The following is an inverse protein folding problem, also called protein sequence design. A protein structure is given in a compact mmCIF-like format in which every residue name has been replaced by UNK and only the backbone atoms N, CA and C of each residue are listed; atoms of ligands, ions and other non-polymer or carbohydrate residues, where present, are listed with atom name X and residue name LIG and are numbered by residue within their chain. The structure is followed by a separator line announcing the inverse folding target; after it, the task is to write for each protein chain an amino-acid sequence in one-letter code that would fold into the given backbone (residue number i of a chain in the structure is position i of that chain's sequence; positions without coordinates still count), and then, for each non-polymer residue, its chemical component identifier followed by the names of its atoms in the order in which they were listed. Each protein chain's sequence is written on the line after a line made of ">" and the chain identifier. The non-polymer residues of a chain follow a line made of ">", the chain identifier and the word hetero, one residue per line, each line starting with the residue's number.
data_IF_768008151399
#
_entry.id   IF_768008151399
#
_cell.length_a   1.000
_cell.length_b   1.000
_cell.length_c   1.000
_cell.angle_alpha   90.00
_cell.angle_beta   90.00
_cell.angle_gamma   90.00
#
_symmetry.space_group_name_H-M   'P 1'
#
loop_
_entity.id
_entity.type
_entity.pdbx_description
1 polymer ?
#
# COMPACT_ATOMS: atom_id res chain seq x y z
N UNK A 1 5.37 -27.22 -6.22
CA UNK A 1 4.05 -27.40 -6.87
C UNK A 1 4.47 -28.70 -7.45
N UNK A 2 4.06 -29.62 -7.16
CA UNK A 2 4.30 -30.87 -8.39
C UNK A 2 2.81 -31.39 -8.69
N UNK A 3 3.10 -30.49 -10.30
CA UNK A 3 1.16 -30.84 -10.97
C UNK A 3 1.59 -31.91 -10.99
N UNK A 4 0.77 -33.13 -11.27
CA UNK A 4 0.29 -34.58 -11.51
C UNK A 4 0.29 -34.57 -12.88
N UNK A 5 1.24 -35.20 -13.72
CA UNK A 5 0.62 -35.17 -14.97
C UNK A 5 -0.49 -35.41 -15.25
N UNK A 6 -1.24 -36.53 -15.26
CA UNK A 6 -2.91 -36.73 -15.28
C UNK A 6 -3.61 -35.56 -14.99
N UNK A 7 -2.83 -34.36 -14.37
CA UNK A 7 -4.05 -32.86 -14.43
C UNK A 7 -3.38 -32.17 -15.22
N UNK A 8 -2.45 -32.41 -15.47
CA UNK A 8 -1.66 -31.51 -16.85
C UNK A 8 -2.61 -32.23 -18.01
N UNK A 9 -2.80 -33.37 -18.42
CA UNK A 9 -3.61 -34.34 -19.28
C UNK A 9 -4.38 -33.44 -19.74
N UNK A 10 -5.22 -33.62 -18.58
CA UNK A 10 -6.77 -33.01 -18.19
C UNK A 10 -6.77 -31.77 -18.77
N UNK A 11 -6.36 -31.06 -18.07
CA UNK A 11 -6.09 -29.58 -18.54
C UNK A 11 -5.50 -29.08 -20.04
N UNK A 12 -4.97 -29.79 -20.06
CA UNK A 12 -4.53 -29.86 -21.82
C UNK A 12 -5.51 -29.91 -23.07
N UNK A 13 -6.34 -31.47 -22.57
CA UNK A 13 -7.30 -31.78 -23.31
C UNK A 13 -8.69 -30.92 -23.27
N UNK A 14 -8.92 -30.50 -22.36
CA UNK A 14 -9.96 -29.43 -21.97
C UNK A 14 -9.65 -28.11 -22.36
N UNK A 15 -8.10 -27.58 -22.87
CA UNK A 15 -7.64 -26.61 -23.32
C UNK A 15 -8.11 -26.72 -25.02
N UNK A 16 -7.86 -27.74 -25.76
CA UNK A 16 -7.65 -27.74 -27.04
C UNK A 16 -9.14 -28.04 -27.61
N UNK A 17 -10.10 -28.78 -26.39
CA UNK A 17 -11.69 -28.80 -26.80
C UNK A 17 -12.22 -27.90 -26.80
N UNK A 18 -12.14 -26.75 -25.99
CA UNK A 18 -12.50 -25.26 -25.98
C UNK A 18 -12.11 -24.24 -26.95
N UNK A 19 -10.54 -24.55 -27.53
CA UNK A 19 -10.06 -23.50 -28.56
C UNK A 19 -10.74 -24.56 -29.98
N UNK A 20 -10.68 -25.77 -29.94
CA UNK A 20 -11.42 -26.30 -31.26
C UNK A 20 -12.92 -25.56 -31.46
N UNK A 21 -13.74 -25.68 -30.22
CA UNK A 21 -14.62 -25.01 -29.99
C UNK A 21 -15.01 -23.69 -30.88
N UNK A 22 -14.12 -22.68 -30.45
CA UNK A 22 -13.60 -21.41 -30.23
C UNK A 22 -14.65 -20.46 -29.03
N UNK A 23 -14.54 -21.47 -28.24
CA UNK A 23 -14.94 -20.81 -26.42
C UNK A 23 -13.30 -20.30 -25.89
N UNK A 24 -13.31 -19.51 -25.49
CA UNK A 24 -12.14 -18.56 -24.76
C UNK A 24 -12.03 -19.57 -23.80
N UNK A 25 -10.28 -19.95 -23.64
CA UNK A 25 -9.38 -20.67 -22.76
C UNK A 25 -9.60 -20.36 -21.19
N UNK A 26 -10.30 -19.17 -21.32
CA UNK A 26 -10.10 -18.49 -19.84
C UNK A 26 -11.72 -19.51 -19.16
N UNK A 27 -12.68 -19.65 -20.08
CA UNK A 27 -13.34 -20.54 -19.22
C UNK A 27 -13.22 -22.09 -18.22
N UNK A 28 -11.82 -22.80 -18.46
CA UNK A 28 -11.32 -23.48 -18.06
C UNK A 28 -10.63 -22.31 -16.30
N UNK A 29 -10.35 -21.73 -16.23
CA UNK A 29 -9.51 -20.56 -15.25
C UNK A 29 -10.32 -20.18 -14.56
N UNK A 30 -11.77 -20.06 -15.09
CA UNK A 30 -12.95 -19.76 -14.22
C UNK A 30 -13.19 -21.02 -12.77
N UNK A 31 -13.62 -22.13 -13.36
CA UNK A 31 -13.49 -23.12 -12.79
C UNK A 31 -12.75 -23.33 -11.51
N UNK A 32 -11.68 -22.97 -12.29
CA UNK A 32 -10.11 -22.97 -10.55
C UNK A 32 -9.99 -21.64 -10.14
N UNK A 33 -10.82 -20.70 -10.14
CA UNK A 33 -11.07 -19.57 -9.88
C UNK A 33 -11.65 -19.66 -8.50
N UNK A 34 -13.08 -20.07 -8.45
CA UNK A 34 -14.55 -20.94 -7.35
C UNK A 34 -13.58 -21.63 -6.21
N UNK A 35 -12.64 -22.79 -6.58
CA UNK A 35 -12.00 -23.74 -5.61
C UNK A 35 -11.03 -22.90 -5.36
N UNK A 36 -10.18 -21.92 -5.96
CA UNK A 36 -9.26 -20.81 -5.13
C UNK A 36 -9.67 -20.65 -4.16
N UNK A 37 -11.27 -19.39 -3.84
CA UNK A 37 -11.95 -18.33 -3.39
C UNK A 37 -12.57 -19.36 -2.10
N UNK A 38 -12.41 -20.99 -2.29
CA UNK A 38 -13.47 -21.35 -1.48
C UNK A 38 -13.09 -21.43 0.13
N UNK A 39 -13.50 -21.03 0.87
CA UNK A 39 -13.38 -20.64 2.25
C UNK A 39 -12.46 -18.83 2.96
N UNK A 40 -12.45 -18.28 1.80
CA UNK A 40 -12.11 -17.24 1.64
C UNK A 40 -13.04 -16.08 2.38
N UNK A 41 -12.99 -15.29 3.11
CA UNK A 41 -13.73 -13.94 3.18
C UNK A 41 -12.69 -12.63 2.58
N UNK A 42 -13.48 -12.27 1.28
CA UNK A 42 -13.04 -11.02 0.77
C UNK A 42 -13.34 -9.70 1.27
N UNK A 43 -12.52 -9.03 1.39
CA UNK A 43 -12.67 -7.54 1.77
C UNK A 43 -11.85 -6.66 0.46
N UNK A 44 -12.36 -5.44 0.35
CA UNK A 44 -12.01 -4.49 -0.07
C UNK A 44 -10.95 -3.38 0.78
N UNK A 45 -9.65 -3.52 0.09
CA UNK A 45 -8.58 -2.31 0.09
C UNK A 45 -8.38 -1.27 -0.74
N UNK A 46 -7.12 -0.45 -0.54
CA UNK A 46 -6.78 0.03 -1.56
C UNK A 46 -5.28 -0.40 -1.23
N UNK A 47 -4.55 -0.93 -2.44
CA UNK A 47 -2.90 -0.58 -2.54
C UNK A 47 -2.30 0.24 -1.80
N UNK A 48 -1.39 -0.33 -0.61
CA UNK A 48 -0.34 0.90 -0.04
C UNK A 48 1.14 0.52 -0.92
N UNK A 49 1.45 0.96 -2.04
CA UNK A 49 2.85 0.95 -2.46
C UNK A 49 2.52 2.35 -2.85
N UNK A 50 2.59 2.34 -4.31
CA UNK A 50 2.62 3.99 -5.24
C UNK A 50 1.38 4.55 -5.01
N UNK A 51 1.20 5.89 -5.75
CA UNK A 51 0.28 6.71 -5.55
C UNK A 51 -0.84 6.17 -6.51
N UNK A 52 -1.13 5.58 -7.23
CA UNK A 52 -1.90 4.98 -8.10
C UNK A 52 -3.40 4.86 -7.84
N UNK A 53 -3.36 4.51 -6.42
CA UNK A 53 -4.30 4.06 -5.67
C UNK A 53 -5.54 2.60 -6.17
N UNK A 54 -4.82 2.04 -7.12
CA UNK A 54 -5.38 0.89 -7.02
C UNK A 54 -6.47 0.39 -6.43
N UNK A 55 -7.78 -0.32 -6.25
CA UNK A 55 -8.37 -1.10 -5.72
C UNK A 55 -8.08 -2.61 -5.21
N UNK A 56 -7.90 -3.24 -4.48
CA UNK A 56 -7.93 -4.46 -4.16
C UNK A 56 -8.76 -5.07 -3.36
N UNK A 57 -8.80 -6.65 -4.04
CA UNK A 57 -9.71 -7.42 -2.74
C UNK A 57 -8.49 -8.51 -2.01
N UNK A 58 -8.47 -8.50 -0.80
CA UNK A 58 -8.25 -9.11 -0.01
C UNK A 58 -8.70 -10.10 0.60
N UNK A 59 -8.18 -11.42 0.51
CA UNK A 59 -8.86 -12.86 0.98
C UNK A 59 -7.92 -12.98 2.11
N UNK A 60 -9.05 -13.43 2.89
CA UNK A 60 -8.57 -13.97 4.59
C UNK A 60 -9.21 -14.93 4.44
N UNK A 61 -8.62 -16.02 5.87
CA UNK A 61 -9.00 -17.42 6.22
C UNK A 61 -8.36 -17.46 7.42
N UNK A 62 -9.61 -17.57 8.61
CA UNK A 62 -8.93 -17.74 9.14
C UNK A 62 -8.24 -16.44 10.60
N UNK A 63 -8.50 -15.15 10.28
CA UNK A 63 -8.08 -14.00 10.75
C UNK A 63 -6.43 -13.47 10.04
N UNK A 64 -6.46 -14.15 8.89
CA UNK A 64 -4.69 -14.09 8.12
C UNK A 64 -5.48 -13.65 6.72
N UNK A 65 -4.67 -12.66 6.27
CA UNK A 65 -4.58 -12.57 4.67
C UNK A 65 -3.91 -13.59 4.18
N UNK A 66 -4.19 -14.04 3.10
CA UNK A 66 -3.61 -15.24 2.45
C UNK A 66 -3.84 -14.49 1.01
N UNK A 67 -4.91 -14.17 0.36
CA UNK A 67 -4.63 -14.16 -1.02
C UNK A 67 -4.66 -12.46 -1.48
N UNK A 68 -4.66 -12.14 -2.32
CA UNK A 68 -4.84 -10.91 -2.95
C UNK A 68 -5.51 -10.56 -4.77
N UNK A 69 -5.85 -10.01 -5.51
CA UNK A 69 -6.19 -9.49 -6.14
C UNK A 69 -7.19 -8.17 -6.34
N UNK A 70 -6.67 -7.66 -7.92
CA UNK A 70 -7.76 -6.65 -8.14
C UNK A 70 -8.73 -7.01 -8.09
N UNK A 71 -9.60 -5.51 -7.71
CA UNK A 71 -10.96 -5.07 -7.61
C UNK A 71 -11.36 -5.03 -8.89
N UNK A 72 -12.26 -5.75 -9.71
CA UNK A 72 -12.30 -5.80 -11.52
C UNK A 72 -13.38 -3.95 -11.54
N UNK A 73 -14.40 -4.10 -10.36
CA UNK A 73 -15.15 -2.70 -10.18
C UNK A 73 -14.79 -1.90 -9.58
N UNK A 74 -13.37 -1.56 -9.07
CA UNK A 74 -12.07 -0.65 -9.07
C UNK A 74 -11.96 0.50 -10.15
N UNK A 75 -12.52 1.81 -9.79
CA UNK A 75 -12.35 2.59 -11.33
C UNK A 75 -10.92 3.12 -11.72
N UNK A 76 -9.46 2.95 -10.99
CA UNK A 76 -8.33 3.06 -11.69
C UNK A 76 -7.90 1.92 -12.14
N UNK A 77 -7.95 0.72 -11.57
CA UNK A 77 -7.22 -0.65 -12.34
C UNK A 77 -8.19 -1.56 -12.89
N UNK A 78 -9.09 -1.60 -12.67
CA UNK A 78 -10.56 -2.12 -13.47
C UNK A 78 -10.51 -3.97 -13.39
N UNK A 79 -9.30 -4.18 -11.93
CA UNK A 79 -8.92 -5.28 -11.92
C UNK A 79 -8.06 -6.19 -12.56
N UNK A 80 -7.35 -4.97 -12.56
CA UNK A 80 -5.58 -5.31 -12.86
C UNK A 80 -4.53 -5.18 -11.56
N UNK A 81 -3.28 -5.55 -11.40
CA UNK A 81 -2.61 -5.40 -10.43
C UNK A 81 -1.16 -5.49 -11.09
N UNK A 82 -0.09 -4.64 -10.72
CA UNK A 82 1.18 -4.80 -10.73
C UNK A 82 1.50 -5.78 -9.90
N UNK A 83 3.10 -6.35 -10.22
CA UNK A 83 3.82 -7.49 -9.04
C UNK A 83 4.18 -6.83 -7.79
N UNK A 84 3.93 -5.58 -7.37
CA UNK A 84 3.57 -4.95 -5.77
C UNK A 84 2.47 -5.82 -5.78
N UNK A 85 1.33 -5.36 -6.29
CA UNK A 85 -0.47 -5.16 -6.11
C UNK A 85 -0.71 -7.23 -5.71
N UNK A 86 0.13 -8.21 -6.52
CA UNK A 86 0.02 -9.37 -6.51
C UNK A 86 0.45 -10.17 -5.16
N UNK A 87 1.62 -9.42 -4.34
CA UNK A 87 2.27 -9.68 -3.75
C UNK A 87 1.72 -9.41 -2.31
N UNK A 88 0.92 -8.44 -1.85
CA UNK A 88 0.36 -7.64 -1.40
C UNK A 88 0.20 -8.55 0.04
N UNK A 89 -0.45 -9.47 -0.31
CA UNK A 89 -0.60 -10.30 1.19
C UNK A 89 0.72 -11.11 1.88
N UNK A 90 1.43 -11.39 1.03
CA UNK A 90 2.89 -11.68 1.25
C UNK A 90 3.68 -11.21 2.47
N UNK A 91 3.71 -9.81 2.21
CA UNK A 91 4.52 -8.99 3.11
C UNK A 91 4.08 -8.75 4.04
N UNK A 92 2.71 -9.01 4.27
CA UNK A 92 2.09 -9.28 6.00
C UNK A 92 2.37 -10.06 7.13
N UNK A 93 2.97 -11.03 6.12
CA UNK A 93 3.46 -12.28 6.81
C UNK A 93 5.49 -12.68 6.88
N UNK A 94 5.91 -11.48 6.66
CA UNK A 94 7.32 -11.18 6.45
C UNK A 94 8.49 -12.40 7.55
N UNK A 95 8.96 -12.77 7.51
CA UNK A 95 9.38 -13.16 8.66
C UNK A 95 10.51 -12.22 10.20
N UNK A 96 10.82 -11.36 8.73
CA UNK A 96 11.46 -10.00 9.18
C UNK A 96 10.33 -8.95 10.60
N UNK A 97 8.85 -9.21 10.38
CA UNK A 97 8.17 -8.77 10.73
C UNK A 97 7.92 -8.57 12.01
N UNK A 98 8.65 -6.66 12.73
CA UNK A 98 8.31 -6.87 14.21
C UNK A 98 7.05 -6.54 14.66
N UNK A 99 7.09 -7.40 15.72
CA UNK A 99 5.67 -7.71 16.63
C UNK A 99 5.50 -7.05 17.55
N UNK A 100 6.75 -6.94 17.99
CA UNK A 100 7.06 -6.38 19.92
C UNK A 100 7.63 -5.15 19.81
N UNK A 101 7.69 -3.98 20.50
CA UNK A 101 8.06 -3.09 20.64
C UNK A 101 9.93 -3.71 21.18
N UNK A 102 11.09 -2.20 20.68
CA UNK A 102 12.26 -2.82 21.15
C UNK A 102 13.10 -1.38 21.85
N UNK A 103 13.89 -1.54 22.67
CA UNK A 103 14.84 -0.87 23.21
C UNK A 103 16.17 -1.30 22.87
N UNK A 104 16.81 0.23 22.50
CA UNK A 104 18.01 0.29 22.10
C UNK A 104 19.25 -0.04 23.45
N UNK A 105 20.14 -1.06 24.13
CA UNK A 105 21.04 -0.97 25.16
C UNK A 105 22.18 -1.17 24.19
N UNK A 106 23.10 0.18 24.17
CA UNK A 106 24.25 0.02 24.01
C UNK A 106 24.15 -0.38 22.38
N UNK A 107 24.93 -0.99 21.72
CA UNK A 107 24.98 -1.80 20.26
C UNK A 107 23.60 -2.97 20.17
N UNK A 108 23.14 -3.41 21.31
CA UNK A 108 21.79 -4.14 20.60
C UNK A 108 20.37 -3.63 21.08
N UNK A 109 19.72 -4.11 20.49
CA UNK A 109 17.62 -4.45 20.79
C UNK A 109 17.09 -5.01 21.67
N UNK A 110 16.31 -4.67 22.88
CA UNK A 110 16.18 -5.95 23.46
C UNK A 110 14.42 -5.87 23.31
N UNK A 111 13.29 -6.56 23.54
CA UNK A 111 11.82 -6.66 23.30
C UNK A 111 11.94 -6.20 24.79
N UNK A 112 10.57 -5.09 24.97
CA UNK A 112 10.13 -4.79 26.03
C UNK A 112 8.51 -4.37 25.62
N UNK A 113 7.79 -4.40 26.94
CA UNK A 113 6.26 -4.55 26.77
C UNK A 113 5.73 -2.77 26.16
N UNK A 114 5.03 -2.65 26.16
CA UNK A 114 3.99 -1.73 25.38
C UNK A 114 4.10 -0.57 26.20
N UNK A 115 3.68 -0.62 27.70
CA UNK A 115 3.95 0.33 28.57
C UNK A 115 5.01 0.84 29.01
N UNK A 116 6.14 0.13 29.10
CA UNK A 116 7.69 0.79 29.14
C UNK A 116 7.98 1.10 28.42
N UNK A 117 7.55 0.95 26.80
CA UNK A 117 8.35 2.00 25.73
C UNK A 117 7.03 3.25 26.02
N UNK A 118 6.04 3.29 26.01
CA UNK A 118 5.19 4.12 26.12
C UNK A 118 5.14 5.20 27.34
N UNK A 119 5.90 5.37 28.59
CA UNK A 119 6.23 5.36 29.40
C UNK A 119 7.98 6.34 29.52
N UNK A 120 9.00 5.17 28.58
CA UNK A 120 10.01 6.06 28.05
C UNK A 120 9.93 7.28 27.34
N UNK A 121 8.91 6.89 26.28
CA UNK A 121 8.84 7.80 25.39
C UNK A 121 8.36 8.97 25.81
N UNK A 122 7.38 8.80 26.70
CA UNK A 122 6.79 10.42 27.68
C UNK A 122 8.17 10.85 28.45
N UNK A 123 8.74 10.07 28.87
CA UNK A 123 9.91 10.80 29.41
C UNK A 123 10.65 11.40 29.04
N UNK A 124 11.04 11.04 28.04
CA UNK A 124 12.32 11.52 27.42
C UNK A 124 11.44 12.53 26.91
N UNK A 125 10.44 12.53 26.01
CA UNK A 125 9.73 14.00 25.33
C UNK A 125 9.39 15.22 26.54
N UNK A 126 9.20 14.84 27.88
CA UNK A 126 8.80 15.77 28.46
C UNK A 126 9.85 16.23 29.24
N UNK A 127 11.03 15.43 29.47
CA UNK A 127 12.15 16.06 29.72
C UNK A 127 12.99 17.19 28.80
N UNK A 128 12.97 16.72 26.98
CA UNK A 128 13.78 17.41 26.00
C UNK A 128 12.53 18.40 26.23
N UNK A 129 11.29 18.52 25.81
CA UNK A 129 10.43 19.66 26.11
C UNK A 129 10.60 21.02 27.19
N UNK A 130 11.02 19.97 28.63
CA UNK A 130 11.48 20.98 29.87
C UNK A 130 12.90 21.70 29.53
N UNK A 131 13.41 21.31 28.84
CA UNK A 131 15.29 21.04 29.08
C UNK A 131 15.03 22.41 27.49
N UNK A 132 14.76 22.29 26.71
CA UNK A 132 14.95 22.54 25.18
C UNK A 132 13.65 23.16 24.77
N UNK A 133 12.28 23.29 25.09
CA UNK A 133 11.30 23.81 24.76
C UNK A 133 10.59 22.53 23.47
N UNK A 134 9.52 23.27 22.87
CA UNK A 134 8.51 21.92 22.16
C UNK A 134 9.17 22.02 20.93
N UNK A 135 9.82 23.19 20.28
CA UNK A 135 10.40 23.04 18.94
C UNK A 135 11.18 21.70 18.98
N UNK A 136 12.26 21.55 19.41
CA UNK A 136 13.55 20.90 19.37
C UNK A 136 12.89 18.78 19.61
N UNK A 137 11.66 19.09 19.81
CA UNK A 137 11.04 17.46 19.20
C UNK A 137 10.25 17.87 17.61
N UNK A 138 10.49 16.46 17.00
CA UNK A 138 10.24 16.87 16.12
C UNK A 138 9.83 15.23 15.52
N UNK A 139 8.70 14.93 14.37
CA UNK A 139 8.26 13.90 13.50
C UNK A 139 8.72 13.91 12.07
N UNK A 140 9.27 12.55 11.99
CA UNK A 140 8.60 12.72 10.41
C UNK A 140 8.22 11.10 10.19
N UNK A 141 6.96 11.75 8.79
CA UNK A 141 5.97 11.22 8.91
C UNK A 141 6.01 10.31 7.59
N UNK A 142 4.63 9.56 6.89
CA UNK A 142 5.18 8.83 6.56
C UNK A 142 4.11 8.91 5.42
N UNK A 143 4.05 8.33 4.20
CA UNK A 143 2.89 8.48 2.83
C UNK A 143 2.46 7.17 2.53
N UNK A 144 2.70 6.38 3.74
CA UNK A 144 1.98 5.03 3.86
C UNK A 144 1.16 5.05 5.39
N UNK A 145 1.07 6.44 5.47
CA UNK A 145 -0.08 6.60 6.55
C UNK A 145 -1.80 6.83 5.92
N UNK A 146 -2.58 6.33 7.00
CA UNK A 146 -3.69 6.70 6.50
C UNK A 146 -4.19 8.05 6.75
N UNK A 147 -5.30 8.65 6.32
CA UNK A 147 -5.78 10.08 6.25
C UNK A 147 -5.91 10.42 7.90
N UNK A 148 -6.23 9.27 8.69
CA UNK A 148 -6.52 9.66 10.08
C UNK A 148 -5.22 9.32 11.04
N UNK A 149 -4.02 8.23 10.73
CA UNK A 149 -3.11 8.49 11.23
C UNK A 149 -1.97 10.01 11.07
N UNK A 150 -2.29 10.59 9.81
CA UNK A 150 -1.41 11.44 9.72
C UNK A 150 -2.43 13.21 10.34
N UNK A 151 -3.40 12.82 10.91
CA UNK A 151 -4.58 13.68 11.33
C UNK A 151 -4.17 13.77 12.44
N UNK A 152 -4.07 12.46 13.50
CA UNK A 152 -3.80 12.70 15.12
C UNK A 152 -2.53 12.48 15.01
N UNK A 153 -1.43 12.23 14.22
CA UNK A 153 0.39 12.52 14.31
C UNK A 153 0.25 14.58 13.93
N UNK A 154 -0.52 14.95 13.82
CA UNK A 154 -0.15 16.79 12.84
C UNK A 154 -1.09 17.05 14.39
N UNK A 155 -2.43 16.71 14.67
CA UNK A 155 -2.32 16.66 15.74
C UNK A 155 -2.15 17.07 17.46
N UNK A 156 -1.04 15.53 17.79
CA UNK A 156 -0.50 15.57 18.51
C UNK A 156 0.82 16.36 18.82
N UNK A 157 1.35 16.67 17.48
CA UNK A 157 2.67 17.61 16.87
C UNK A 157 2.00 18.71 17.53
N UNK A 158 1.02 19.86 16.90
CA UNK A 158 0.21 20.62 17.44
C UNK A 158 -0.03 21.27 18.12
N UNK A 159 -0.77 20.08 18.65
CA UNK A 159 -2.01 20.87 19.45
C UNK A 159 -1.56 20.20 21.25
N UNK A 160 -0.66 19.02 21.02
CA UNK A 160 -0.18 18.49 21.79
C UNK A 160 1.48 18.61 22.64
N UNK A 161 2.42 18.77 21.85
CA UNK A 161 3.28 18.88 21.84
C UNK A 161 3.30 20.90 21.79
N UNK A 162 2.89 20.89 20.78
CA UNK A 162 2.81 22.93 20.86
C UNK A 162 3.96 22.85 19.88
N UNK A 163 4.60 21.80 18.40
CA UNK A 163 5.87 21.90 17.68
C UNK A 163 4.78 22.30 16.13
N UNK A 164 5.37 22.82 15.49
CA UNK A 164 5.45 22.64 14.01
C UNK A 164 6.57 21.70 13.24
N UNK A 165 6.83 20.91 14.00
CA UNK A 165 8.32 20.57 13.38
C UNK A 165 7.34 18.70 13.02
N UNK A 166 7.12 19.12 12.03
CA UNK A 166 6.16 17.90 11.62
C UNK A 166 6.60 17.42 9.80
N UNK A 167 7.09 16.71 9.46
CA UNK A 167 7.44 16.11 7.78
C UNK A 167 7.11 15.27 7.24
N UNK A 168 6.55 14.95 6.52
CA UNK A 168 6.70 13.85 5.60
C UNK A 168 7.63 13.59 4.87
N UNK A 169 7.93 12.42 4.06
CA UNK A 169 8.76 11.82 3.17
C UNK A 169 8.12 12.38 1.55
N UNK A 170 6.71 12.90 1.71
CA UNK A 170 6.39 13.65 0.92
C UNK A 170 7.32 15.16 0.14
N UNK A 171 7.84 15.84 1.76
CA UNK A 171 8.77 16.71 1.12
C UNK A 171 9.95 16.48 -0.02
N UNK A 172 10.04 15.43 0.02
CA UNK A 172 11.84 14.97 -0.82
C UNK A 172 10.85 14.43 -2.33
N UNK A 173 9.30 14.40 -2.09
CA UNK A 173 9.21 14.10 -3.79
C UNK A 173 8.17 14.51 -4.14
N UNK A 174 7.31 15.23 -3.75
CA UNK A 174 6.29 15.96 -4.57
C UNK A 174 6.28 17.80 -4.15
N UNK A 175 7.19 17.97 -3.21
CA UNK A 175 7.09 19.70 -3.04
C UNK A 175 7.18 20.81 -3.83
N UNK A 176 7.67 20.79 -4.75
CA UNK A 176 7.61 21.07 -5.61
C UNK A 176 7.10 21.77 -6.95
N UNK A 177 5.98 20.38 -6.87
CA UNK A 177 5.42 20.40 -8.10
C UNK A 177 3.88 20.78 -7.13
N UNK A 178 3.05 20.69 -6.37
CA UNK A 178 2.46 21.23 -5.35
C UNK A 178 2.37 22.64 -4.97
N UNK A 179 3.64 23.14 -4.68
CA UNK A 179 3.98 24.68 -4.77
C UNK A 179 3.92 25.74 -6.24
N UNK A 180 4.39 24.56 -7.03
CA UNK A 180 3.89 25.27 -8.59
C UNK A 180 2.30 25.03 -8.79
N UNK A 181 1.69 24.03 -8.46
CA UNK A 181 -0.11 24.08 -8.84
C UNK A 181 -0.45 25.32 -7.99
N UNK A 182 -0.48 25.37 -6.43
CA UNK A 182 -0.82 26.21 -5.83
C UNK A 182 -1.08 27.24 -6.55
N UNK A 183 0.40 27.93 -6.82
CA UNK A 183 0.75 28.83 -7.15
C UNK A 183 -0.22 29.33 -8.52
N UNK A 184 -0.28 28.16 -9.60
CA UNK A 184 -0.62 28.53 -10.94
C UNK A 184 -2.43 28.19 -10.92
N UNK A 185 -2.52 27.31 -10.19
CA UNK A 185 -4.04 26.62 -10.01
C UNK A 185 -5.12 26.96 -8.71
N UNK A 186 -4.02 27.15 -8.08
CA UNK A 186 -4.84 27.74 -6.44
C UNK A 186 -5.14 26.08 -5.85
N UNK A 187 -4.57 24.83 -6.38
CA UNK A 187 -4.68 23.74 -5.74
C UNK A 187 -3.41 22.60 -5.38
N UNK A 188 -3.32 22.44 -4.37
CA UNK A 188 -2.25 21.15 -3.71
C UNK A 188 -2.37 19.82 -4.54
N UNK A 189 -2.95 19.62 -5.12
CA UNK A 189 -3.24 18.00 -6.16
C UNK A 189 -2.79 18.35 -7.51
N UNK A 190 -2.27 17.71 -8.29
CA UNK A 190 -2.90 17.18 -9.90
C UNK A 190 -4.53 17.26 -10.31
N UNK A 191 -4.70 18.18 -11.21
CA UNK A 191 -6.28 18.37 -11.90
C UNK A 191 -6.60 17.40 -12.48
N UNK A 192 -5.83 16.39 -13.21
CA UNK A 192 -6.05 15.30 -13.99
C UNK A 192 -6.98 14.25 -13.23
N UNK A 193 -7.94 13.00 -13.66
CA UNK A 193 -7.97 11.52 -13.57
C UNK A 193 -7.20 10.90 -14.48
N UNK A 194 -7.33 9.98 -14.62
CA UNK A 194 -7.36 8.74 -14.73
C UNK A 194 -7.95 8.26 -16.26
N UNK A 195 -8.88 8.72 -16.20
CA UNK A 195 -9.77 8.72 -17.21
C UNK A 195 -9.79 9.54 -18.72
N UNK A 196 -8.55 10.09 -18.22
CA UNK A 196 -8.38 11.36 -19.28
C UNK A 196 -7.26 10.61 -20.41
N UNK A 197 -6.37 9.54 -19.49
CA UNK A 197 -5.75 8.43 -20.87
C UNK A 197 -6.31 7.68 -21.83
N UNK A 198 -7.58 8.42 -21.60
CA UNK A 198 -8.67 7.02 -22.98
C UNK A 198 -9.02 8.04 -23.58
N UNK A 199 -9.28 9.29 -23.31
CA UNK A 199 -9.30 10.78 -24.23
C UNK A 199 -8.52 11.30 -25.32
N UNK A 200 -7.42 11.25 -24.38
CA UNK A 200 -5.83 11.94 -25.03
C UNK A 200 -5.59 11.23 -26.48
N UNK A 201 -5.18 12.03 -27.66
CA UNK A 201 -4.68 11.80 -28.74
C UNK A 201 -2.88 12.00 -28.64
N UNK A 202 -2.19 12.52 -27.74
CA UNK A 202 -1.08 12.85 -27.37
C UNK A 202 -0.83 13.05 -25.84
N UNK A 203 0.67 12.45 -25.62
CA UNK A 203 0.64 11.98 -24.29
C UNK A 203 2.45 12.91 -24.10
N UNK A 204 2.81 13.68 -22.53
CA UNK A 204 3.99 14.36 -23.27
C UNK A 204 4.26 14.15 -21.59
N UNK A 205 5.60 13.22 -21.87
CA UNK A 205 6.36 12.55 -20.17
C UNK A 205 7.29 13.74 -20.15
N UNK A 206 7.30 14.11 -18.82
CA UNK A 206 8.69 15.02 -18.74
C UNK A 206 9.26 14.24 -17.02
N UNK A 207 10.36 13.22 -17.23
CA UNK A 207 11.05 13.11 -15.30
C UNK A 207 10.03 11.95 -15.60
N UNK A 208 9.50 10.87 -15.70
CA UNK A 208 8.31 10.03 -15.76
C UNK A 208 8.89 8.42 -16.22
N UNK A 209 9.13 7.65 -15.58
CA UNK A 209 8.74 5.85 -15.83
C UNK A 209 7.76 5.03 -15.54
N UNK A 210 6.53 5.36 -16.32
CA UNK A 210 5.37 5.27 -15.61
C UNK A 210 5.57 3.72 -15.20
N UNK A 211 6.15 2.97 -16.29
CA UNK A 211 6.29 1.50 -16.29
C UNK A 211 6.54 0.58 -15.02
N UNK A 212 7.07 1.13 -14.57
CA UNK A 212 8.55 0.98 -13.35
C UNK A 212 7.41 1.83 -11.97
N UNK A 213 7.33 2.78 -12.12
CA UNK A 213 6.62 3.83 -10.52
C UNK A 213 5.54 3.34 -10.58
N UNK A 214 4.76 3.73 -11.51
CA UNK A 214 2.50 3.65 -11.75
C UNK A 214 2.57 2.34 -12.77
N UNK A 215 2.33 0.89 -13.00
CA UNK A 215 2.38 0.26 -13.93
C UNK A 215 1.22 -0.21 -14.27
N UNK A 216 -0.03 0.11 -13.73
CA UNK A 216 -1.44 0.38 -14.14
C UNK A 216 -1.92 2.18 -14.60
#
# INVERSE_FOLDING_TARGET
>A
MDIKRRSFIKGAAAAAALTAAGLPVNSLLAGNAEAADAGLTWGKAPCRFCGTGCGVLVGSRNGKVVATKGDAKAPVNKGLNCIKGYFLAKILSGPDRLTRPLLRKGDKFVEISWDEAYDRIASELKKTIKEHGPAKVGMFGSGQWTVQEGYVAAKFMKAGIGSNSIDPNARFCMASAVAAFMKTFGSDEPMGNYDDLDLGDTYFLWGANMSECHPI
#
